data_IF_152640238591
#
_entry.id   IF_152640238591
#
_cell.length_a   1.000
_cell.length_b   1.000
_cell.length_c   1.000
_cell.angle_alpha   90.00
_cell.angle_beta   90.00
_cell.angle_gamma   90.00
#
_symmetry.space_group_name_H-M   'P 1'
#
loop_
_entity.id
_entity.type
_entity.pdbx_description
1 polymer ?
#
# COMPACT_ATOMS: atom_id res chain seq x y z
N UNK A 1 11.94 16.85 25.22
CA UNK A 1 11.17 16.00 25.83
C UNK A 1 11.40 15.01 26.04
N UNK A 2 12.26 14.19 26.37
CA UNK A 2 12.46 12.69 26.58
C UNK A 2 11.06 11.83 26.21
N UNK A 3 11.63 11.35 24.52
CA UNK A 3 10.58 10.57 23.89
C UNK A 3 10.64 9.09 25.11
N UNK A 4 9.64 8.24 24.86
CA UNK A 4 9.60 6.95 25.71
C UNK A 4 10.32 6.07 25.45
N UNK A 5 11.61 5.58 26.11
CA UNK A 5 12.37 4.69 25.48
C UNK A 5 11.55 3.47 25.41
N UNK A 6 10.87 2.83 24.21
CA UNK A 6 10.58 1.26 24.45
C UNK A 6 11.80 0.90 24.03
N UNK A 7 11.73 0.02 24.50
CA UNK A 7 12.68 -1.20 24.45
C UNK A 7 12.49 -1.77 22.97
N UNK A 8 13.64 -1.88 22.02
CA UNK A 8 14.05 -2.38 20.51
C UNK A 8 13.77 -1.12 19.39
N UNK A 9 13.67 0.03 19.70
CA UNK A 9 13.40 1.58 19.07
C UNK A 9 14.16 2.05 19.47
N UNK A 10 14.97 2.88 18.51
CA UNK A 10 16.08 3.54 18.27
C UNK A 10 15.58 5.03 17.49
N UNK A 11 15.92 6.24 18.38
CA UNK A 11 15.61 7.00 17.80
C UNK A 11 16.87 7.60 16.89
N UNK A 12 17.20 7.96 15.76
CA UNK A 12 18.62 7.91 14.97
C UNK A 12 17.84 9.70 14.12
N UNK A 13 18.61 10.23 14.91
CA UNK A 13 18.94 11.50 14.05
C UNK A 13 20.12 11.80 12.81
N UNK A 14 19.87 12.18 11.75
CA UNK A 14 20.91 12.81 10.84
C UNK A 14 20.59 13.71 9.67
N UNK A 15 21.60 14.26 9.46
CA UNK A 15 21.71 15.79 8.36
C UNK A 15 21.34 15.16 7.30
N UNK A 16 19.91 16.00 6.88
CA UNK A 16 19.84 15.94 5.05
C UNK A 16 20.96 16.46 4.39
N UNK A 17 20.79 15.89 3.21
CA UNK A 17 21.82 16.82 1.94
C UNK A 17 21.81 18.33 2.09
N UNK A 18 20.68 18.52 2.45
CA UNK A 18 20.17 19.99 2.03
C UNK A 18 20.21 20.90 3.36
N UNK A 19 20.71 20.25 4.70
CA UNK A 19 21.42 20.65 5.79
C UNK A 19 20.16 20.27 6.85
N UNK A 20 18.77 19.93 6.63
CA UNK A 20 17.99 19.49 7.49
C UNK A 20 18.20 18.65 8.61
N UNK A 21 18.28 18.42 10.06
CA UNK A 21 17.96 17.38 10.91
C UNK A 21 16.75 16.80 10.72
N UNK A 22 16.65 15.33 10.31
CA UNK A 22 15.67 15.00 10.19
C UNK A 22 15.78 13.85 11.26
N UNK A 23 14.97 13.46 12.17
CA UNK A 23 14.81 12.52 13.35
C UNK A 23 14.02 10.89 12.35
N UNK A 24 14.64 9.63 12.56
CA UNK A 24 14.04 8.51 12.20
C UNK A 24 14.05 7.84 13.33
N UNK A 25 13.04 7.06 13.17
CA UNK A 25 13.01 5.55 14.34
C UNK A 25 13.16 4.40 13.77
N UNK A 26 14.44 3.79 13.83
CA UNK A 26 15.06 2.44 13.77
C UNK A 26 14.59 1.36 14.46
N UNK A 27 13.68 0.16 14.31
CA UNK A 27 13.46 -0.91 14.61
C UNK A 27 14.58 -1.73 14.03
N UNK A 28 15.26 -2.21 14.73
CA UNK A 28 16.57 -3.25 15.04
C UNK A 28 15.47 -4.94 15.59
N UNK A 29 15.66 -5.92 15.02
CA UNK A 29 14.81 -6.92 15.34
C UNK A 29 16.14 -8.00 15.13
N UNK A 30 16.50 -8.81 15.78
CA UNK A 30 17.44 -10.30 15.58
C UNK A 30 16.77 -11.59 16.57
N UNK A 31 16.11 -12.03 15.50
CA UNK A 31 15.23 -13.47 16.72
C UNK A 31 15.77 -14.02 15.61
N UNK A 32 15.70 -15.73 16.09
CA UNK A 32 16.42 -16.93 15.33
C UNK A 32 15.45 -16.85 14.17
N UNK A 33 14.25 -17.23 13.88
CA UNK A 33 12.71 -17.12 12.94
C UNK A 33 12.52 -15.59 12.35
N UNK A 34 13.38 -14.60 12.46
CA UNK A 34 12.92 -13.43 12.25
C UNK A 34 13.96 -12.25 12.56
N UNK A 35 14.56 -11.61 11.36
CA UNK A 35 15.55 -10.57 11.45
C UNK A 35 14.72 -9.40 10.45
N UNK A 36 15.12 -7.80 11.18
CA UNK A 36 14.68 -6.94 10.36
C UNK A 36 15.75 -5.71 11.05
N UNK A 37 15.99 -4.58 10.25
CA UNK A 37 16.48 -3.31 10.52
C UNK A 37 15.88 -2.45 9.18
N UNK A 38 14.96 -1.54 9.80
CA UNK A 38 13.93 -0.89 9.04
C UNK A 38 14.03 0.56 10.01
N UNK A 39 13.89 1.28 9.14
CA UNK A 39 13.70 3.02 9.69
C UNK A 39 12.34 3.78 8.99
N UNK A 40 11.58 4.77 10.44
CA UNK A 40 10.15 5.54 10.47
C UNK A 40 10.30 6.61 10.27
N UNK A 41 9.62 7.01 9.74
CA UNK A 41 9.29 8.77 10.19
C UNK A 41 8.64 8.84 11.25
N UNK A 42 8.09 7.99 11.69
CA UNK A 42 6.87 8.01 12.83
C UNK A 42 7.11 7.35 13.73
N UNK A 43 6.58 7.96 14.51
CA UNK A 43 7.06 6.68 16.04
C UNK A 43 5.94 5.79 16.21
N UNK A 44 4.72 5.76 15.94
CA UNK A 44 3.86 5.15 16.49
C UNK A 44 3.91 4.04 15.15
N UNK A 45 4.10 4.37 13.58
CA UNK A 45 4.52 3.49 12.71
C UNK A 45 5.70 2.21 12.82
N UNK A 46 6.59 2.86 14.00
CA UNK A 46 7.72 1.93 14.42
C UNK A 46 7.57 0.66 15.49
N UNK A 47 6.50 1.40 16.21
CA UNK A 47 6.09 0.78 17.44
C UNK A 47 4.51 -0.57 16.95
N UNK A 48 4.02 -0.07 16.10
CA UNK A 48 3.08 -1.07 15.63
C UNK A 48 3.76 -1.94 14.64
N UNK A 49 5.59 -1.62 13.60
CA UNK A 49 5.78 -2.99 13.51
C UNK A 49 6.38 -3.57 14.55
N UNK A 50 7.08 -3.21 15.30
CA UNK A 50 7.57 -3.64 16.37
C UNK A 50 6.21 -5.25 17.01
N UNK A 51 5.55 -4.60 17.02
CA UNK A 51 4.22 -5.08 18.26
C UNK A 51 3.76 -6.52 16.78
N UNK A 52 3.49 -6.24 15.33
CA UNK A 52 3.47 -7.00 13.94
C UNK A 52 4.50 -7.78 14.61
N UNK A 53 5.54 -7.97 14.31
CA UNK A 53 6.59 -8.40 14.34
C UNK A 53 6.37 -9.80 15.68
N UNK A 54 5.95 -9.64 16.57
CA UNK A 54 6.13 -10.86 17.88
C UNK A 54 5.25 -11.22 17.97
N UNK A 55 3.44 -11.04 17.28
CA UNK A 55 2.64 -11.96 16.15
C UNK A 55 2.78 -12.92 15.39
N UNK A 56 2.05 -14.05 15.75
CA UNK A 56 2.29 -15.07 14.07
C UNK A 56 1.52 -14.47 13.10
N UNK A 57 0.11 -13.68 13.31
CA UNK A 57 -0.40 -13.32 12.05
C UNK A 57 0.21 -11.96 11.56
N UNK A 58 0.64 -11.10 13.24
CA UNK A 58 1.70 -9.58 12.66
C UNK A 58 2.70 -10.33 12.14
N UNK A 59 3.52 -11.24 11.57
CA UNK A 59 4.56 -11.73 11.09
C UNK A 59 3.85 -12.06 9.69
N UNK A 60 2.94 -12.97 9.20
CA UNK A 60 2.63 -13.17 8.12
C UNK A 60 2.08 -11.79 7.14
N UNK A 61 1.25 -10.73 7.95
CA UNK A 61 1.26 -9.19 7.72
C UNK A 61 2.40 -8.73 6.95
N UNK A 62 3.41 -8.50 8.11
CA UNK A 62 4.63 -8.01 7.26
C UNK A 62 5.58 -8.95 6.56
N UNK A 63 5.24 -10.18 6.51
CA UNK A 63 5.83 -11.14 5.24
C UNK A 63 5.24 -10.95 3.89
N UNK A 64 3.33 -10.75 4.04
CA UNK A 64 2.76 -10.45 2.95
C UNK A 64 3.57 -8.96 2.05
N UNK A 65 4.02 -7.99 2.68
CA UNK A 65 4.52 -6.86 2.70
C UNK A 65 5.93 -7.29 1.84
N UNK A 66 6.44 -8.36 2.40
CA UNK A 66 7.63 -8.68 2.13
C UNK A 66 7.80 -9.95 0.39
N UNK A 67 6.75 -10.33 1.01
CA UNK A 67 6.45 -11.81 0.11
C UNK A 67 6.00 -10.77 -1.81
N UNK A 68 5.36 -9.71 -1.41
CA UNK A 68 4.83 -8.61 -2.48
C UNK A 68 6.39 -8.54 -3.18
N UNK A 69 7.57 -8.34 -2.65
CA UNK A 69 8.79 -7.77 -2.75
C UNK A 69 9.42 -9.42 -3.69
N UNK A 70 9.18 -10.44 -2.92
CA UNK A 70 9.38 -11.45 -3.35
C UNK A 70 9.15 -12.24 -4.57
N UNK A 71 7.29 -11.60 -4.65
CA UNK A 71 6.79 -12.05 -5.65
C UNK A 71 7.25 -11.31 -6.98
N UNK A 72 7.19 -9.61 -6.99
CA UNK A 72 7.91 -9.20 -8.00
C UNK A 72 8.86 -9.73 -8.26
N UNK A 73 10.01 -10.30 -8.16
CA UNK A 73 11.15 -10.76 -8.21
C UNK A 73 10.86 -12.00 -8.60
N UNK A 74 9.96 -12.82 -7.87
CA UNK A 74 9.23 -14.26 -9.06
C UNK A 74 8.35 -13.35 -9.88
N UNK A 75 7.74 -13.04 -10.07
CA UNK A 75 6.79 -12.64 -11.52
C UNK A 75 7.63 -11.92 -12.67
N UNK A 76 8.56 -11.58 -12.21
CA UNK A 76 9.64 -11.23 -13.31
C UNK A 76 10.12 -12.43 -14.02
N UNK A 77 10.10 -13.53 -13.35
CA UNK A 77 11.03 -14.92 -13.80
C UNK A 77 10.16 -16.33 -14.39
N UNK A 78 8.72 -15.89 -14.12
CA UNK A 78 7.36 -16.70 -14.49
C UNK A 78 6.41 -16.25 -15.15
N UNK A 79 6.19 -15.76 -16.68
CA UNK A 79 4.96 -15.87 -17.44
C UNK A 79 4.24 -17.38 -17.09
N UNK A 80 3.08 -16.58 -16.82
CA UNK A 80 1.56 -17.69 -16.83
C UNK A 80 1.35 -17.91 -15.24
N UNK A 81 1.16 -17.57 -14.68
CA UNK A 81 -0.30 -17.97 -13.70
C UNK A 81 -1.55 -16.88 -14.02
N UNK A 82 -2.83 -17.67 -13.89
CA UNK A 82 -4.00 -16.94 -14.19
C UNK A 82 -4.29 -16.27 -12.79
N UNK A 83 -3.82 -15.10 -12.67
CA UNK A 83 -3.86 -14.36 -11.46
C UNK A 83 -5.20 -14.18 -10.38
N UNK A 84 -5.02 -14.60 -9.42
CA UNK A 84 -6.11 -14.68 -8.32
C UNK A 84 -6.02 -12.96 -7.95
N UNK A 85 -5.15 -12.37 -8.34
CA UNK A 85 -5.20 -10.72 -7.79
C UNK A 85 -6.33 -9.90 -8.78
N UNK A 86 -7.41 -9.59 -8.14
CA UNK A 86 -8.85 -8.71 -8.63
C UNK A 86 -8.23 -7.21 -8.20
N UNK A 87 -7.34 -7.04 -7.42
CA UNK A 87 -7.16 -5.43 -7.06
C UNK A 87 -6.62 -4.47 -8.43
N UNK A 88 -7.05 -3.37 -7.79
CA UNK A 88 -7.26 -2.31 -9.02
C UNK A 88 -5.95 -2.28 -9.25
N UNK A 89 -4.62 -1.90 -7.99
CA UNK A 89 -3.20 -2.03 -8.25
C UNK A 89 -2.84 -3.04 -9.58
N UNK A 90 -3.31 -4.29 -9.27
CA UNK A 90 -2.98 -5.22 -10.52
C UNK A 90 -3.61 -4.73 -11.90
N UNK A 91 -4.49 -4.93 -12.05
CA UNK A 91 -5.14 -4.56 -13.39
C UNK A 91 -4.63 -2.89 -14.04
N UNK A 92 -4.36 -2.02 -13.18
CA UNK A 92 -3.41 -0.55 -13.69
C UNK A 92 -1.75 -1.15 -13.89
N UNK A 93 -1.07 -2.05 -13.20
CA UNK A 93 -0.23 -2.58 -14.16
C UNK A 93 -0.10 -3.39 -15.11
N UNK A 94 -1.63 -4.29 -15.29
CA UNK A 94 -1.82 -4.81 -16.34
C UNK A 94 -1.71 -3.65 -17.70
N UNK A 95 -2.73 -2.37 -17.49
CA UNK A 95 -2.88 -1.79 -18.39
C UNK A 95 -1.41 -0.61 -18.76
N UNK A 96 -1.09 -0.84 -17.79
CA UNK A 96 0.44 0.27 -18.11
C UNK A 96 1.33 -0.78 -19.20
N UNK A 97 1.30 -2.10 -18.55
CA UNK A 97 2.34 -2.94 -19.65
C UNK A 97 1.95 -3.23 -21.07
N UNK A 98 0.44 -3.19 -21.31
CA UNK A 98 0.21 -3.59 -22.72
C UNK A 98 -0.20 -2.36 -23.34
N UNK A 99 -0.65 -1.43 -22.53
CA UNK A 99 -1.39 -0.22 -23.21
C UNK A 99 -0.48 1.08 -23.26
N UNK A 100 0.21 1.27 -22.09
CA UNK A 100 1.42 2.85 -21.97
C UNK A 100 2.44 2.54 -22.48
N UNK A 101 3.24 1.06 -22.19
CA UNK A 101 4.55 0.98 -22.06
C UNK A 101 4.85 0.59 -24.01
N UNK A 102 4.00 0.09 -24.22
CA UNK A 102 3.41 -0.46 -26.23
C UNK A 102 3.58 0.73 -27.00
N UNK A 103 3.34 2.20 -26.60
CA UNK A 103 3.08 2.95 -27.55
C UNK A 103 4.11 3.84 -27.73
N UNK A 104 4.40 4.48 -28.96
CA UNK A 104 5.77 5.04 -29.30
C UNK A 104 5.88 6.33 -28.60
N UNK A 105 7.27 6.11 -28.23
CA UNK A 105 7.82 7.88 -27.84
C UNK A 105 8.94 8.23 -28.24
N UNK A 106 9.38 8.14 -29.25
CA UNK A 106 10.03 9.01 -30.17
C UNK A 106 9.91 10.32 -30.36
N UNK A 107 8.62 11.16 -30.04
CA UNK A 107 8.85 12.38 -29.93
C UNK A 107 8.20 13.03 -28.63
N UNK A 108 9.14 14.12 -28.00
CA UNK A 108 8.98 14.91 -26.83
C UNK A 108 7.30 14.96 -26.21
N UNK A 109 6.46 15.14 -27.13
CA UNK A 109 4.75 15.01 -26.66
C UNK A 109 4.15 13.74 -26.64
N UNK A 110 4.84 12.55 -26.94
CA UNK A 110 4.90 11.34 -26.47
C UNK A 110 5.08 10.51 -25.38
N UNK A 111 6.79 11.07 -24.98
CA UNK A 111 7.23 11.07 -23.77
C UNK A 111 6.30 12.15 -22.39
N UNK A 112 5.97 12.98 -22.87
CA UNK A 112 5.28 14.13 -22.07
C UNK A 112 4.08 13.24 -21.54
N UNK A 113 3.12 12.97 -22.75
CA UNK A 113 1.87 11.70 -22.48
C UNK A 113 2.16 10.76 -21.50
N UNK A 114 2.83 9.67 -22.04
CA UNK A 114 3.02 8.44 -21.18
C UNK A 114 3.95 9.12 -20.04
N UNK A 115 4.77 9.89 -19.55
CA UNK A 115 4.78 10.17 -18.45
C UNK A 115 3.48 10.95 -17.11
N UNK A 116 2.97 11.77 -17.45
CA UNK A 116 1.61 12.36 -17.50
C UNK A 116 0.79 10.92 -16.78
N UNK A 117 0.54 9.95 -17.89
CA UNK A 117 -0.43 8.70 -17.74
C UNK A 117 0.31 7.74 -16.28
N UNK A 118 1.20 8.18 -16.56
CA UNK A 118 2.17 6.99 -15.09
C UNK A 118 1.80 7.97 -13.82
N UNK A 119 2.08 9.15 -14.05
CA UNK A 119 1.96 10.15 -13.04
C UNK A 119 0.41 9.72 -11.88
N UNK A 120 -0.55 9.95 -13.08
CA UNK A 120 -2.28 10.42 -12.89
C UNK A 120 -2.01 8.72 -12.52
N UNK A 121 -1.85 7.49 -12.66
CA UNK A 121 -1.95 6.21 -12.29
C UNK A 121 -1.44 5.77 -10.85
N UNK A 122 -0.24 6.10 -10.45
CA UNK A 122 0.45 6.52 -9.43
C UNK A 122 -0.19 7.54 -8.69
N UNK A 123 -0.84 8.52 -8.58
CA UNK A 123 -1.50 9.16 -7.85
C UNK A 123 -2.91 8.67 -7.98
N UNK A 124 -3.90 8.14 -8.62
CA UNK A 124 -4.95 7.13 -7.89
C UNK A 124 -4.67 6.18 -7.62
N UNK A 125 -3.43 5.45 -7.48
CA UNK A 125 -3.09 4.18 -7.10
C UNK A 125 -3.07 4.38 -5.07
N UNK A 126 -2.30 5.96 -4.58
CA UNK A 126 -1.83 5.87 -3.43
C UNK A 126 -3.24 6.89 -3.11
N UNK A 127 -4.78 7.13 -3.71
CA UNK A 127 -5.58 8.05 -3.02
C UNK A 127 -6.33 6.46 -2.17
N UNK A 128 -6.41 7.44 -1.13
CA UNK A 128 -7.42 6.73 0.24
C UNK A 128 -8.45 6.94 -0.18
N UNK A 129 -9.43 5.57 0.02
CA UNK A 129 -11.22 6.30 0.21
C UNK A 129 -11.58 5.43 1.05
N UNK A 130 -12.99 6.36 1.84
CA UNK A 130 -13.70 5.63 2.55
C UNK A 130 -13.82 3.82 2.25
N UNK A 131 -13.74 3.04 2.81
CA UNK A 131 -14.46 1.39 3.01
C UNK A 131 -15.75 1.06 3.26
N UNK A 132 -16.67 0.77 2.90
CA UNK A 132 -18.20 0.80 2.72
C UNK A 132 -18.47 -1.23 3.37
N UNK A 133 -16.91 -1.74 2.95
CA UNK A 133 -17.29 -3.11 3.02
C UNK A 133 -16.62 -3.64 3.92
N UNK A 134 -16.38 -3.39 5.43
CA UNK A 134 -15.96 -3.91 6.36
C UNK A 134 -17.43 -3.93 7.43
N UNK A 135 -17.23 -5.01 7.78
CA UNK A 135 -18.29 -5.91 9.02
C UNK A 135 -18.20 -4.87 10.35
N UNK A 136 -19.16 -4.62 10.89
CA UNK A 136 -18.64 -4.33 12.25
C UNK A 136 -17.63 -5.64 12.84
N UNK A 137 -18.18 -6.57 12.80
CA UNK A 137 -17.24 -7.67 13.23
C UNK A 137 -15.66 -7.39 12.73
N UNK A 138 -15.14 -7.55 11.50
CA UNK A 138 -13.96 -7.09 10.77
C UNK A 138 -13.17 -6.15 11.65
N UNK A 139 -14.23 -4.95 12.04
CA UNK A 139 -13.45 -3.77 12.55
C UNK A 139 -13.37 -4.13 14.04
N UNK A 140 -14.17 -4.73 14.89
CA UNK A 140 -13.78 -5.34 16.11
C UNK A 140 -12.72 -6.17 16.32
N UNK A 141 -12.57 -7.21 15.41
CA UNK A 141 -11.35 -7.88 15.31
C UNK A 141 -9.95 -6.92 14.88
N UNK A 142 -10.27 -6.03 14.67
CA UNK A 142 -9.28 -4.96 13.87
C UNK A 142 -8.80 -4.01 15.30
N UNK A 143 -9.96 -3.59 16.21
CA UNK A 143 -9.85 -3.33 17.59
C UNK A 143 -10.53 -2.06 17.63
N UNK A 144 -11.26 -1.86 16.26
CA UNK A 144 -11.83 -0.26 15.77
C UNK A 144 -13.45 -0.62 16.28
N UNK A 145 -13.60 0.39 16.88
CA UNK A 145 -15.03 0.93 17.16
C UNK A 145 -15.82 0.56 15.76
N UNK A 146 -17.07 -0.04 15.89
CA UNK A 146 -17.96 -0.20 14.80
C UNK A 146 -17.76 0.83 14.06
N UNK A 147 -18.47 2.48 14.20
CA UNK A 147 -18.68 3.11 13.48
C UNK A 147 -17.29 3.70 12.91
N UNK A 148 -16.17 3.25 12.84
CA UNK A 148 -15.44 4.04 12.57
C UNK A 148 -15.00 3.64 11.20
N UNK A 149 -14.76 5.16 10.41
CA UNK A 149 -14.85 4.67 9.07
C UNK A 149 -13.33 4.92 8.61
N UNK A 150 -13.04 3.43 8.24
CA UNK A 150 -11.81 3.12 7.65
C UNK A 150 -11.57 3.55 5.96
N UNK A 151 -10.16 4.22 5.92
CA UNK A 151 -10.12 4.54 4.31
C UNK A 151 -9.07 3.54 4.32
N UNK A 152 -9.09 2.85 2.92
CA UNK A 152 -8.25 1.79 2.31
C UNK A 152 -7.52 2.74 1.23
N UNK A 153 -6.05 2.65 0.68
CA UNK A 153 -5.56 2.84 -0.68
C UNK A 153 -6.20 2.25 -1.64
N UNK A 154 -6.40 2.78 -2.91
CA UNK A 154 -7.57 2.25 -4.47
C UNK A 154 -6.68 0.95 -4.49
N UNK A 155 -4.82 1.17 -4.46
CA UNK A 155 -4.02 0.18 -5.06
C UNK A 155 -4.49 -1.29 -4.65
N UNK A 156 -5.11 -1.45 -3.47
CA UNK A 156 -5.62 -2.57 -2.93
C UNK A 156 -7.27 -2.67 -2.92
N UNK A 157 -7.73 -2.10 -4.26
CA UNK A 157 -9.25 -2.11 -3.86
C UNK A 157 -9.90 -3.30 -4.95
N UNK A 158 -10.68 -4.19 -4.31
CA UNK A 158 -10.73 -5.01 -4.75
C UNK A 158 -11.85 -5.03 -6.26
N UNK A 159 -11.48 -5.03 -7.30
CA UNK A 159 -12.45 -5.36 -8.38
C UNK A 159 -13.79 -5.81 -8.73
N UNK A 160 -14.05 -6.32 -8.19
CA UNK A 160 -14.95 -7.35 -7.75
C UNK A 160 -16.27 -6.77 -6.87
N UNK A 161 -15.61 -5.63 -5.90
CA UNK A 161 -16.70 -4.99 -5.13
C UNK A 161 -17.30 -3.39 -6.19
N UNK A 162 -16.66 -3.30 -7.13
CA UNK A 162 -17.28 -3.04 -7.85
C UNK A 162 -19.16 -3.06 -7.82
N UNK A 163 -20.16 -2.44 -7.56
CA UNK A 163 -21.61 -2.60 -8.06
C UNK A 163 -21.75 -1.17 -9.05
N UNK A 164 -22.51 -1.70 -10.35
CA UNK A 164 -23.49 -0.67 -10.91
C UNK A 164 -24.28 -0.10 -9.74
N UNK A 165 -24.36 1.34 -9.55
CA UNK A 165 -25.58 1.66 -8.60
C UNK A 165 -26.81 1.53 -10.17
N UNK A 166 -28.22 0.78 -8.96
CA UNK A 166 -29.36 0.53 -9.80
C UNK A 166 -29.71 2.33 -10.44
N UNK A 167 -29.86 2.48 -11.87
CA UNK A 167 -29.80 3.37 -12.03
C UNK A 167 -31.31 3.80 -11.89
N UNK A 168 -30.93 5.09 -11.33
CA UNK A 168 -32.33 6.28 -11.23
C UNK A 168 -32.89 6.02 -12.72
N UNK A 169 -33.41 5.32 -13.43
CA UNK A 169 -34.18 5.64 -14.08
C UNK A 169 -36.01 6.23 -13.67
N UNK A 170 -35.69 7.82 -13.70
CA UNK A 170 -36.61 8.49 -13.38
C UNK A 170 -37.24 8.49 -15.17
N UNK A 171 -38.01 7.87 -15.19
CA UNK A 171 -38.94 7.82 -16.15
C UNK A 171 -40.00 9.52 -15.81
N UNK A 172 -39.46 10.14 -16.80
CA UNK A 172 -40.30 11.49 -16.46
C UNK A 172 -41.48 11.33 -17.53
N UNK A 173 -42.52 10.84 -16.60
CA UNK A 173 -43.97 10.80 -16.78
C UNK A 173 -44.35 11.69 -17.71
N UNK A 174 -45.07 11.76 -19.12
CA UNK A 174 -45.49 12.79 -19.84
C UNK A 174 -46.72 13.41 -19.23
#
# INVERSE_FOLDING_TARGET
>A
MASPKIRDIQTVEYTNADGQEVEKYRVRIVRKDFKADRYFDDFDEATEFLALSKAKKGKEIIFKITEEERVKKLAEQTQESRTTDYSFGHFCQQYIEQCVLTRPDDTELQRRNRANILSFLKTIQNTSIPTRYLSPSEKQEMGLEADTVVKVFMKGFDGRQIRLLPGQHRVRGN
#
